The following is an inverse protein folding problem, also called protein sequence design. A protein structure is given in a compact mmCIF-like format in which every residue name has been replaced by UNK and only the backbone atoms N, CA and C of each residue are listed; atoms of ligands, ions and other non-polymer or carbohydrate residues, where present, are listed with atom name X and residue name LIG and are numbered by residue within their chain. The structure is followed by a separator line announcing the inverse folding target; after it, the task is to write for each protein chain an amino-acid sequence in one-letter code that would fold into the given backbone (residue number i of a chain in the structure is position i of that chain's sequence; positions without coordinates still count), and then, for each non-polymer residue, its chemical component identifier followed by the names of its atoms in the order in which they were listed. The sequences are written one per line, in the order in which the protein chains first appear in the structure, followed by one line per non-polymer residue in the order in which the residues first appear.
data_IF_853018028537
#
_entry.id   IF_853018028537
#
_cell.length_a   1.000
_cell.length_b   1.000
_cell.length_c   1.000
_cell.angle_alpha   90.00
_cell.angle_beta   90.00
_cell.angle_gamma   90.00
#
_symmetry.space_group_name_H-M   'P 1'
#
loop_
_entity.id
_entity.type
_entity.pdbx_description
1 polymer ?
#
# COMPACT_ATOMS: atom_id res chain seq x y z
N UNK A 1 21.24 -10.29 -0.25
CA UNK A 1 20.55 -10.62 0.85
C UNK A 1 18.99 -10.87 0.24
N UNK A 2 18.30 -12.01 0.28
CA UNK A 2 16.90 -12.40 -0.08
C UNK A 2 16.22 -11.52 0.55
N UNK A 3 15.46 -10.50 -0.46
CA UNK A 3 14.12 -9.47 0.01
C UNK A 3 12.92 -10.47 0.76
N UNK A 4 12.83 -10.87 1.74
CA UNK A 4 11.66 -11.53 2.08
C UNK A 4 10.48 -10.55 1.52
N UNK A 5 9.26 -11.02 0.50
CA UNK A 5 8.47 -9.96 0.21
C UNK A 5 7.46 -10.06 1.48
N UNK A 6 6.74 -8.66 1.79
CA UNK A 6 5.75 -8.36 2.30
C UNK A 6 4.23 -7.74 2.03
N UNK A 7 3.43 -8.37 2.32
CA UNK A 7 2.32 -7.74 1.91
C UNK A 7 2.14 -6.53 2.89
N UNK A 8 1.98 -5.14 1.95
CA UNK A 8 1.87 -3.52 2.47
C UNK A 8 0.40 -3.44 2.66
N UNK A 9 -0.18 -2.85 3.32
CA UNK A 9 -1.49 -2.81 3.57
C UNK A 9 -1.78 -1.00 3.65
N UNK A 10 -2.43 -0.26 3.58
CA UNK A 10 -2.55 0.86 3.01
C UNK A 10 -3.71 1.77 3.35
N UNK A 11 -4.31 2.19 3.86
CA UNK A 11 -5.39 2.88 3.89
C UNK A 11 -5.43 4.02 3.04
N UNK A 12 -6.50 4.43 1.90
CA UNK A 12 -6.08 5.29 0.78
C UNK A 12 -7.00 5.99 0.62
N UNK A 13 -6.98 7.17 0.05
CA UNK A 13 -7.99 8.47 -0.68
C UNK A 13 -7.47 8.67 -2.32
N UNK A 14 -8.46 8.09 -3.14
CA UNK A 14 -8.39 8.25 -4.77
C UNK A 14 -8.51 10.11 -4.43
N UNK A 15 -7.61 10.48 -5.02
CA UNK A 15 -7.08 12.20 -5.01
C UNK A 15 -8.62 12.72 -6.02
N UNK A 16 -8.56 11.45 -7.47
CA UNK A 16 -9.43 12.01 -8.43
C UNK A 16 -11.24 11.89 -7.79
N UNK A 17 -11.61 11.01 -7.12
CA UNK A 17 -12.90 10.65 -6.54
C UNK A 17 -13.57 12.00 -5.80
N UNK A 18 -14.11 12.62 -6.26
CA UNK A 18 -15.18 13.62 -5.48
C UNK A 18 -15.22 13.47 -4.44
N UNK A 19 -16.19 11.71 -4.04
CA UNK A 19 -16.23 11.51 -2.44
C UNK A 19 -14.95 10.46 -1.74
N UNK A 20 -15.09 11.42 -0.92
CA UNK A 20 -13.49 11.30 0.25
C UNK A 20 -13.25 9.43 0.49
N UNK A 21 -13.45 8.58 -0.48
CA UNK A 21 -14.52 6.93 0.31
C UNK A 21 -12.72 6.97 1.00
N UNK A 22 -12.56 6.69 1.97
CA UNK A 22 -11.45 5.62 2.01
C UNK A 22 -11.65 4.20 2.05
N UNK A 23 -10.88 3.92 1.15
CA UNK A 23 -10.43 2.71 0.82
C UNK A 23 -9.23 1.45 1.01
N UNK A 24 -9.22 0.75 1.33
CA UNK A 24 -8.01 -0.59 1.85
C UNK A 24 -6.92 -0.83 0.91
N UNK A 25 -6.05 -0.25 0.50
CA UNK A 25 -5.19 -1.02 -0.87
C UNK A 25 -4.35 -2.41 0.29
N UNK A 26 -4.07 -3.47 -0.72
CA UNK A 26 -3.10 -4.06 -0.41
C UNK A 26 -2.02 -4.56 -1.65
N UNK A 27 -0.50 -4.60 -1.40
CA UNK A 27 0.60 -4.97 -2.63
C UNK A 27 1.61 -5.88 -1.84
N UNK A 28 2.09 -6.64 -2.49
CA UNK A 28 3.24 -7.44 -2.29
C UNK A 28 4.27 -6.51 -2.91
N UNK A 29 5.01 -6.13 -1.99
CA UNK A 29 6.36 -5.41 -2.29
C UNK A 29 7.50 -5.92 -1.68
N UNK A 30 8.70 -5.64 -1.91
CA UNK A 30 10.38 -5.67 -1.17
C UNK A 30 10.12 -4.97 -0.16
N UNK A 31 9.88 -3.84 -0.37
CA UNK A 31 9.72 -2.67 0.91
C UNK A 31 8.66 -1.58 0.48
N UNK A 32 8.30 -0.72 1.56
CA UNK A 32 8.28 0.05 1.94
C UNK A 32 7.74 1.13 0.64
N UNK A 33 8.91 1.58 0.32
CA UNK A 33 8.46 2.38 -0.76
C UNK A 33 8.66 2.17 -2.19
N UNK A 34 8.72 0.78 -2.66
CA UNK A 34 8.20 0.16 -3.56
C UNK A 34 7.06 -0.39 -3.83
N UNK A 35 6.39 -0.26 -2.33
CA UNK A 35 4.79 -0.38 -2.11
C UNK A 35 3.73 0.88 -2.64
N UNK A 36 4.16 1.86 -1.92
CA UNK A 36 4.06 3.11 -2.02
C UNK A 36 3.91 3.51 -3.41
N UNK A 37 5.35 3.50 -3.88
CA UNK A 37 4.90 3.83 -5.61
C UNK A 37 3.81 3.55 -6.53
N UNK A 38 3.64 2.51 -6.30
CA UNK A 38 2.27 1.84 -7.05
C UNK A 38 0.98 2.48 -7.32
N UNK A 39 0.85 3.01 -5.78
CA UNK A 39 -0.33 4.17 -5.53
C UNK A 39 0.08 5.13 -5.52
N UNK A 40 1.33 5.97 -5.40
CA UNK A 40 1.26 7.09 -4.91
C UNK A 40 0.59 8.63 -5.77
N UNK A 41 0.08 7.72 -6.99
CA UNK A 41 0.17 9.07 -7.99
C UNK A 41 -1.53 9.28 -8.04
N UNK A 42 -2.58 8.47 -7.74
CA UNK A 42 -3.85 8.41 -7.65
C UNK A 42 -4.39 7.97 -6.30
N UNK A 43 -3.43 7.44 -5.54
CA UNK A 43 -4.03 7.77 -3.85
C UNK A 43 -3.37 8.73 -2.90
N UNK A 44 -3.78 9.28 -1.85
CA UNK A 44 -2.78 9.66 -0.52
C UNK A 44 -3.04 8.37 0.51
N UNK A 45 -2.21 8.11 0.99
CA UNK A 45 -1.77 6.84 1.37
C UNK A 45 -1.07 6.77 2.70
N UNK A 46 -2.23 6.03 3.91
CA UNK A 46 -1.91 6.16 5.31
C UNK A 46 -1.47 4.92 5.20
N UNK A 47 -0.03 4.51 6.14
CA UNK A 47 0.15 3.27 6.58
C UNK A 47 -0.55 2.35 7.33
N UNK A 48 -0.79 1.51 7.46
CA UNK A 48 -1.68 0.68 8.29
C UNK A 48 -0.94 -0.60 8.87
N UNK A 49 -0.63 -1.44 7.96
CA UNK A 49 0.23 -2.26 7.95
C UNK A 49 1.28 -2.94 7.31
N UNK A 50 2.25 -4.48 8.12
CA UNK A 50 2.73 -5.07 7.12
C UNK A 50 2.98 -6.76 7.35
N UNK A 51 2.24 -7.22 6.61
CA UNK A 51 1.64 -8.48 7.01
C UNK A 51 3.39 -9.75 6.16
N UNK A 52 3.82 -10.64 6.78
CA UNK A 52 5.02 -11.43 6.07
C UNK A 52 4.29 -12.49 5.16
N UNK A 53 4.75 -12.54 3.99
CA UNK A 53 4.27 -13.48 2.78
C UNK A 53 5.02 -14.60 3.38
N UNK A 54 3.93 -15.52 4.06
CA UNK A 54 4.74 -17.13 4.59
C UNK A 54 4.21 -17.14 6.21
N UNK A 55 3.34 -17.91 6.56
CA UNK A 55 3.01 -19.10 7.41
C UNK A 55 3.45 -20.44 6.86
#
# INVERSE_FOLDING_TARGET
MATRNSIYVFAAINRAQRKNIPVMLRTVASDEKSARRRYAADYILCFSCRLPVGV
#
